data_IF_852793751327
#
_entry.id   IF_852793751327
#
_cell.length_a   1.000
_cell.length_b   1.000
_cell.length_c   1.000
_cell.angle_alpha   90.00
_cell.angle_beta   90.00
_cell.angle_gamma   90.00
#
_symmetry.space_group_name_H-M   'P 1'
#
loop_
_entity.id
_entity.type
_entity.pdbx_description
1 polymer ?
#
# COMPACT_ATOMS: atom_id res chain seq x y z
N UNK A 1 12.15 -14.51 43.15
CA UNK A 1 13.21 -13.57 43.47
C UNK A 1 14.02 -13.06 42.58
N UNK A 2 14.44 -11.73 42.81
CA UNK A 2 14.73 -10.82 41.44
C UNK A 2 16.41 -11.39 41.84
N UNK A 3 16.64 -11.49 40.40
CA UNK A 3 18.31 -11.81 40.30
C UNK A 3 18.95 -10.52 39.77
N UNK A 4 18.64 -9.24 40.07
CA UNK A 4 19.51 -7.99 39.33
C UNK A 4 19.69 -7.29 38.86
N UNK A 5 20.03 -6.45 38.42
CA UNK A 5 19.84 -5.65 36.92
C UNK A 5 18.89 -4.52 37.53
N UNK A 6 18.28 -3.40 36.28
CA UNK A 6 17.58 -2.56 36.09
C UNK A 6 15.82 -2.61 37.09
N UNK A 7 15.79 -2.48 37.76
CA UNK A 7 14.22 -2.35 38.51
C UNK A 7 13.30 -2.34 37.26
N UNK A 8 12.46 -2.63 36.77
CA UNK A 8 11.31 -2.23 36.28
C UNK A 8 10.74 -1.46 36.81
N UNK A 9 9.84 -0.49 36.07
CA UNK A 9 9.27 1.33 36.45
C UNK A 9 8.16 0.82 37.21
N UNK A 10 7.72 0.98 38.15
CA UNK A 10 6.89 0.65 39.01
C UNK A 10 7.04 0.11 40.36
N UNK A 11 8.15 -0.59 40.90
CA UNK A 11 9.01 -1.74 41.33
C UNK A 11 10.22 -0.69 41.80
N UNK A 12 10.42 -1.22 43.30
CA UNK A 12 12.02 -1.25 44.39
C UNK A 12 12.21 -2.44 44.27
N UNK A 13 13.58 -2.67 44.78
CA UNK A 13 14.01 -3.77 45.03
C UNK A 13 14.46 -3.24 46.67
N UNK A 14 14.00 -4.75 47.15
CA UNK A 14 14.19 -5.26 48.58
C UNK A 14 14.15 -6.37 49.01
N UNK A 15 15.86 -6.59 49.81
CA UNK A 15 15.91 -7.79 49.88
C UNK A 15 15.82 -9.03 48.59
N UNK A 16 16.43 -8.66 47.54
CA UNK A 16 16.02 -9.27 46.38
C UNK A 16 14.62 -9.40 45.74
N UNK A 17 13.45 -8.94 46.59
CA UNK A 17 12.23 -9.10 46.01
C UNK A 17 12.04 -7.65 45.77
N UNK A 18 11.33 -7.86 44.31
CA UNK A 18 10.55 -6.41 43.83
C UNK A 18 9.40 -6.10 44.87
N UNK A 19 9.10 -4.59 45.14
CA UNK A 19 8.16 -4.25 45.81
C UNK A 19 7.47 -3.07 45.45
N UNK A 20 6.07 -2.50 45.51
CA UNK A 20 5.41 -1.50 44.65
C UNK A 20 5.88 -0.42 44.89
N UNK A 21 5.83 0.52 44.39
CA UNK A 21 6.24 1.93 44.58
C UNK A 21 5.25 2.44 43.48
N UNK A 22 4.25 3.06 45.00
CA UNK A 22 3.28 3.78 44.59
C UNK A 22 2.97 5.01 43.49
N UNK A 23 4.45 5.42 43.80
CA UNK A 23 4.88 6.83 42.62
C UNK A 23 4.53 6.63 41.36
N UNK A 24 5.43 5.07 41.39
CA UNK A 24 5.56 4.55 39.73
C UNK A 24 4.38 3.73 39.19
N UNK A 25 3.74 3.51 39.64
CA UNK A 25 2.61 2.52 39.28
C UNK A 25 1.33 3.03 38.67
N UNK A 26 1.44 4.67 38.83
CA UNK A 26 0.32 5.27 37.94
C UNK A 26 1.13 5.88 36.94
N UNK A 27 2.29 5.58 36.61
CA UNK A 27 2.78 6.06 35.55
C UNK A 27 3.27 4.65 34.82
N UNK A 28 3.07 3.35 35.17
CA UNK A 28 2.50 2.26 34.44
C UNK A 28 1.54 2.44 34.02
N UNK A 29 -0.04 2.56 34.94
CA UNK A 29 -1.03 2.32 34.46
C UNK A 29 -1.63 2.79 33.14
N UNK A 30 -0.86 4.26 33.50
CA UNK A 30 -1.29 5.71 32.40
C UNK A 30 -0.65 5.07 31.29
N UNK A 31 0.51 4.43 31.00
CA UNK A 31 1.03 3.74 29.92
C UNK A 31 0.18 2.85 28.95
N UNK A 32 -0.33 1.85 30.19
CA UNK A 32 -0.67 0.53 29.12
C UNK A 32 -2.31 1.02 29.00
N UNK A 33 -2.84 1.82 29.27
CA UNK A 33 -4.25 2.57 29.54
C UNK A 33 -4.06 3.59 28.23
N UNK A 34 -3.32 4.44 28.15
CA UNK A 34 -2.70 5.42 26.76
C UNK A 34 -2.66 3.98 25.76
N UNK A 35 -1.72 3.39 25.69
CA UNK A 35 -1.44 2.43 24.75
C UNK A 35 -2.75 1.84 23.95
N UNK A 36 -3.63 1.35 24.95
CA UNK A 36 -4.93 1.18 24.47
C UNK A 36 -5.93 2.30 23.74
N UNK A 37 -5.70 3.39 24.24
CA UNK A 37 -6.45 4.78 23.94
C UNK A 37 -6.12 5.14 22.84
N UNK A 38 -4.77 4.80 22.05
CA UNK A 38 -3.68 5.78 21.15
C UNK A 38 -3.79 4.36 19.72
N UNK A 39 -3.91 3.27 20.38
CA UNK A 39 -3.42 2.25 19.18
C UNK A 39 -2.54 2.19 18.57
N UNK A 40 -1.31 2.57 18.93
CA UNK A 40 0.31 2.69 18.59
C UNK A 40 1.14 3.18 19.02
N UNK A 41 2.56 2.60 19.54
CA UNK A 41 3.64 2.54 20.07
C UNK A 41 4.23 4.25 19.32
N UNK A 42 4.13 4.33 18.60
CA UNK A 42 4.82 5.47 18.03
C UNK A 42 3.94 6.67 18.33
N UNK A 43 2.35 6.59 18.77
CA UNK A 43 1.36 7.78 19.03
C UNK A 43 1.79 7.91 20.19
N UNK A 44 1.80 6.59 21.32
CA UNK A 44 2.09 6.74 22.85
C UNK A 44 3.27 7.41 22.93
N UNK A 45 4.54 6.85 22.23
CA UNK A 45 5.60 8.11 22.46
C UNK A 45 5.46 9.07 22.46
N UNK A 46 4.98 9.33 21.21
CA UNK A 46 4.87 11.18 21.04
C UNK A 46 3.99 11.61 22.49
N UNK A 47 2.95 11.13 22.89
CA UNK A 47 2.19 11.64 23.91
C UNK A 47 2.70 11.69 24.93
N UNK A 48 3.47 10.32 24.96
CA UNK A 48 4.33 10.34 26.55
C UNK A 48 5.46 11.78 26.92
N UNK A 49 6.40 12.05 25.74
CA UNK A 49 7.35 12.89 25.37
C UNK A 49 6.65 13.95 25.82
N UNK A 50 5.12 14.24 25.40
CA UNK A 50 4.52 15.40 25.63
C UNK A 50 4.07 15.72 27.07
N UNK A 51 3.87 14.68 27.80
CA UNK A 51 3.38 14.75 28.97
C UNK A 51 4.83 14.68 29.71
N UNK A 52 5.84 15.01 29.25
CA UNK A 52 7.01 14.46 30.25
C UNK A 52 7.51 13.10 31.09
N UNK A 53 6.37 12.15 30.38
CA UNK A 53 6.63 10.98 31.16
C UNK A 53 7.92 10.21 30.87
N UNK A 54 8.90 10.11 32.17
CA UNK A 54 10.10 9.62 31.45
C UNK A 54 10.37 7.70 32.10
N UNK A 55 11.86 7.35 32.07
CA UNK A 55 11.28 6.38 32.32
C UNK A 55 12.56 6.42 33.57
N UNK A 56 12.47 5.33 34.39
CA UNK A 56 12.60 5.39 35.51
C UNK A 56 13.92 5.31 35.90
N UNK A 57 14.42 6.55 36.84
CA UNK A 57 15.75 6.88 37.46
C UNK A 57 16.21 5.66 38.34
N UNK A 58 17.17 5.41 38.69
CA UNK A 58 17.78 4.38 39.04
C UNK A 58 19.12 4.77 39.39
N UNK A 59 19.96 4.26 40.48
CA UNK A 59 21.64 4.30 40.90
C UNK A 59 21.71 2.87 40.53
N UNK A 60 22.86 2.87 39.44
CA UNK A 60 24.02 1.49 39.44
C UNK A 60 24.14 0.74 40.57
N UNK A 61 24.60 -0.17 40.71
CA UNK A 61 25.25 -0.70 41.68
C UNK A 61 27.14 -0.09 42.25
N UNK A 62 27.64 0.88 40.87
CA UNK A 62 28.84 1.28 40.87
C UNK A 62 28.28 2.62 40.85
N UNK A 63 27.32 3.09 41.28
CA UNK A 63 26.99 4.82 41.94
C UNK A 63 26.88 5.24 40.83
N UNK A 64 26.74 5.21 39.73
CA UNK A 64 26.20 5.68 38.62
C UNK A 64 25.02 6.19 38.43
N UNK A 65 24.34 7.07 38.41
CA UNK A 65 22.94 7.38 38.01
C UNK A 65 22.38 7.29 36.84
N UNK A 66 21.70 6.64 36.31
CA UNK A 66 20.99 6.14 35.05
C UNK A 66 19.51 6.73 34.91
N UNK A 67 18.89 6.42 33.70
CA UNK A 67 17.20 6.81 32.92
C UNK A 67 16.75 8.05 33.60
N UNK A 68 15.67 8.31 33.49
CA UNK A 68 15.27 9.71 33.58
C UNK A 68 15.21 10.43 31.94
N UNK A 69 15.01 9.27 31.16
CA UNK A 69 15.22 9.62 29.30
C UNK A 69 13.72 9.66 29.26
N UNK A 70 13.34 10.34 28.18
CA UNK A 70 12.60 10.35 26.65
C UNK A 70 12.18 8.36 26.38
N UNK A 71 11.36 8.29 26.70
CA UNK A 71 10.92 6.53 26.30
C UNK A 71 10.79 6.98 24.55
N UNK A 72 12.08 5.24 24.10
CA UNK A 72 12.44 4.93 22.99
C UNK A 72 11.27 3.93 22.65
N UNK A 73 10.57 3.47 21.36
CA UNK A 73 10.02 2.72 20.39
C UNK A 73 10.44 1.47 20.94
N UNK A 74 11.75 1.03 21.16
CA UNK A 74 12.04 -0.21 21.60
C UNK A 74 11.93 -0.44 23.01
N UNK A 75 11.98 0.40 24.16
CA UNK A 75 11.68 0.61 25.35
C UNK A 75 10.33 0.39 25.61
N UNK A 76 9.75 0.99 24.87
CA UNK A 76 8.08 0.78 24.91
C UNK A 76 7.74 -0.64 24.89
N UNK A 77 8.01 -1.41 23.54
CA UNK A 77 7.81 -2.87 23.56
C UNK A 77 8.67 -3.67 24.66
N UNK A 78 9.33 -3.50 25.39
CA UNK A 78 10.14 -3.72 26.14
C UNK A 78 9.12 -3.46 27.59
N UNK A 79 8.67 -3.08 27.83
CA UNK A 79 7.76 -2.32 28.94
C UNK A 79 6.15 -2.89 28.76
N UNK A 80 5.58 -2.62 27.35
CA UNK A 80 4.36 -2.87 27.52
C UNK A 80 4.32 -4.68 27.18
N UNK A 81 5.43 -5.53 26.84
CA UNK A 81 5.60 -7.42 26.87
C UNK A 81 6.30 -7.72 28.04
N UNK A 82 6.65 -6.78 28.91
CA UNK A 82 6.98 -7.44 30.12
C UNK A 82 6.62 -8.04 31.01
N UNK A 83 6.40 -9.77 31.25
CA UNK A 83 5.18 -9.66 32.48
C UNK A 83 5.41 -10.18 33.89
N UNK A 84 6.67 -8.75 34.00
CA UNK A 84 6.54 -8.39 35.77
C UNK A 84 4.97 -7.68 35.68
N UNK A 85 5.06 -7.30 34.95
CA UNK A 85 3.36 -6.10 35.34
C UNK A 85 2.90 -6.84 35.98
N UNK A 86 2.06 -7.95 35.54
CA UNK A 86 1.08 -8.95 36.06
C UNK A 86 1.51 -10.01 36.83
N UNK A 87 2.72 -10.14 37.65
CA UNK A 87 2.88 -10.50 39.03
C UNK A 87 3.69 -11.59 38.49
N UNK A 88 4.34 -11.78 37.32
CA UNK A 88 5.12 -12.82 36.37
C UNK A 88 7.05 -12.51 36.19
N UNK A 89 7.53 -13.75 35.88
CA UNK A 89 8.97 -13.28 35.65
C UNK A 89 9.15 -14.11 34.37
N UNK A 90 10.42 -13.46 33.64
CA UNK A 90 10.43 -14.32 32.45
C UNK A 90 11.84 -14.58 33.07
N UNK A 91 12.56 -16.04 32.66
CA UNK A 91 13.95 -16.60 32.76
C UNK A 91 14.31 -17.25 31.45
N UNK A 92 14.76 -16.66 30.91
CA UNK A 92 15.33 -17.57 29.56
C UNK A 92 14.03 -17.57 28.86
N UNK A 93 13.48 -18.82 28.29
CA UNK A 93 12.74 -18.36 27.38
C UNK A 93 11.16 -19.16 28.42
N UNK A 94 11.31 -19.36 29.80
CA UNK A 94 10.83 -19.37 30.68
C UNK A 94 9.57 -18.70 31.44
N UNK A 95 8.54 -18.39 31.54
CA UNK A 95 7.83 -17.33 32.36
C UNK A 95 7.34 -18.27 33.71
N UNK A 96 7.25 -17.75 34.88
CA UNK A 96 7.35 -18.37 36.00
C UNK A 96 6.46 -17.33 36.71
N UNK A 97 5.59 -17.90 38.01
CA UNK A 97 5.13 -17.03 38.92
C UNK A 97 6.09 -16.58 39.74
N UNK A 98 5.85 -14.96 39.96
CA UNK A 98 6.77 -13.89 40.58
C UNK A 98 6.51 -13.86 42.21
N UNK A 99 6.77 -13.81 43.07
CA UNK A 99 6.90 -13.04 44.38
C UNK A 99 6.42 -11.78 44.64
N UNK A 100 6.24 -10.75 43.71
CA UNK A 100 5.55 -9.88 43.51
C UNK A 100 4.38 -9.56 43.07
N UNK A 101 3.87 -8.11 43.88
CA UNK A 101 2.33 -8.23 43.58
C UNK A 101 2.19 -7.78 41.99
N UNK A 102 1.33 -7.81 41.28
CA UNK A 102 0.61 -7.58 40.67
C UNK A 102 0.37 -5.88 40.16
N UNK A 103 0.60 -4.93 39.42
CA UNK A 103 0.33 -3.67 39.23
C UNK A 103 -0.49 -3.19 38.30
N UNK A 104 -0.40 -4.27 36.94
CA UNK A 104 -1.54 -4.27 36.16
C UNK A 104 -2.27 -5.43 36.03
N UNK A 105 -3.61 -5.16 35.93
CA UNK A 105 -4.63 -6.49 35.53
C UNK A 105 -4.68 -7.21 35.06
N UNK A 106 -5.18 -8.40 34.74
CA UNK A 106 -5.07 -9.38 33.50
C UNK A 106 -5.81 -8.99 32.38
N UNK A 107 -6.58 -8.16 32.40
CA UNK A 107 -7.76 -7.96 31.37
C UNK A 107 -6.73 -6.95 30.29
N UNK A 108 -6.45 -5.77 30.98
CA UNK A 108 -5.85 -4.77 30.73
C UNK A 108 -4.39 -5.24 29.73
N UNK A 109 -3.81 -5.75 30.71
CA UNK A 109 -2.80 -6.55 29.89
C UNK A 109 -3.21 -7.48 28.20
N UNK A 110 -3.82 -8.35 28.82
CA UNK A 110 -4.55 -9.34 27.46
C UNK A 110 -5.01 -8.40 26.62
N UNK A 111 -5.33 -7.25 26.57
CA UNK A 111 -5.93 -5.91 25.34
C UNK A 111 -4.62 -5.42 25.42
N UNK A 112 -3.89 -5.17 25.81
CA UNK A 112 -2.21 -4.85 25.24
C UNK A 112 -1.75 -5.76 24.55
N UNK A 113 -1.88 -7.08 24.98
CA UNK A 113 -1.33 -8.12 24.03
C UNK A 113 -1.86 -8.30 22.29
N UNK A 114 -2.94 -8.71 22.69
CA UNK A 114 -3.99 -8.71 21.81
C UNK A 114 -3.72 -7.25 20.64
N UNK A 115 -3.42 -6.33 21.54
CA UNK A 115 -3.40 -5.23 20.84
C UNK A 115 -2.17 -5.02 19.73
N UNK A 116 -1.17 -5.23 20.85
CA UNK A 116 0.08 -5.82 20.14
C UNK A 116 0.66 -6.50 18.65
N UNK A 117 -0.34 -7.60 18.97
CA UNK A 117 -0.02 -9.02 18.74
C UNK A 117 -0.90 -8.90 17.39
N UNK A 118 -2.19 -7.70 16.61
CA UNK A 118 -2.99 -7.17 15.86
C UNK A 118 -1.98 -6.30 15.16
N UNK A 119 -1.42 -5.27 15.96
CA UNK A 119 -0.30 -4.70 15.01
C UNK A 119 0.73 -5.03 14.31
N UNK A 120 1.20 -6.52 15.26
CA UNK A 120 2.85 -7.37 14.26
C UNK A 120 2.17 -7.93 13.10
N UNK A 121 1.10 -8.03 13.24
CA UNK A 121 0.03 -8.86 12.04
C UNK A 121 -0.12 -7.87 10.84
N UNK A 122 -0.66 -6.79 11.61
CA UNK A 122 -0.78 -5.71 10.39
C UNK A 122 0.53 -4.95 10.01
N UNK A 123 1.34 -4.80 10.85
CA UNK A 123 2.64 -4.24 10.49
C UNK A 123 3.87 -5.50 9.55
N UNK A 124 3.06 -6.67 9.80
CA UNK A 124 4.18 -7.50 9.14
C UNK A 124 3.22 -7.94 7.72
N UNK A 125 2.04 -7.30 7.12
CA UNK A 125 1.11 -7.08 6.54
C UNK A 125 2.15 -5.67 6.06
N UNK A 126 1.76 -4.63 6.74
CA UNK A 126 2.31 -3.35 5.95
C UNK A 126 3.94 -3.30 6.11
N UNK A 127 4.78 -3.88 5.35
CA UNK A 127 6.23 -3.80 5.53
C UNK A 127 6.90 -2.14 5.93
N UNK A 128 7.52 -2.37 6.38
CA UNK A 128 8.21 -1.27 7.70
C UNK A 128 9.56 -0.66 6.48
N UNK A 129 9.21 -0.20 5.29
CA UNK A 129 10.04 0.31 4.49
C UNK A 129 9.74 1.82 4.98
N UNK A 130 10.65 2.80 4.08
CA UNK A 130 10.72 4.22 4.10
C UNK A 130 9.62 4.70 3.05
N UNK A 131 8.94 3.89 1.89
CA UNK A 131 8.14 3.88 0.88
C UNK A 131 7.87 2.61 0.88
N UNK A 132 6.35 2.01 1.55
CA UNK A 132 6.21 0.75 1.83
C UNK A 132 5.15 0.58 -0.05
N UNK A 133 5.40 -0.37 -0.65
CA UNK A 133 4.71 -1.00 -1.78
C UNK A 133 3.56 -0.62 -1.19
N UNK A 134 2.28 -0.22 -2.72
CA UNK A 134 0.76 0.40 -2.16
C UNK A 134 0.27 -0.76 -1.73
N UNK A 135 0.26 -2.39 -2.23
CA UNK A 135 -0.25 -3.37 -2.07
C UNK A 135 0.72 -4.39 -1.08
N UNK A 136 1.53 -3.87 0.01
CA UNK A 136 2.14 -4.64 0.98
C UNK A 136 1.16 -5.28 1.75
N UNK A 137 1.29 -6.56 1.90
CA UNK A 137 0.25 -6.88 3.07
C UNK A 137 -1.04 -7.15 2.99
N UNK A 138 -1.87 -6.60 1.75
CA UNK A 138 -3.05 -6.76 1.69
C UNK A 138 -3.12 -7.88 0.28
N UNK A 139 -2.09 -8.21 -0.15
CA UNK A 139 -1.88 -9.15 -1.11
C UNK A 139 -1.63 -10.67 -0.68
N UNK A 140 -1.92 -11.38 -0.93
CA UNK A 140 -2.36 -12.90 -0.58
C UNK A 140 -2.47 -13.85 -1.84
N UNK A 141 -1.93 -15.06 -1.85
CA UNK A 141 -2.60 -16.33 -3.17
C UNK A 141 -3.38 -16.76 -2.17
N UNK A 142 -4.43 -17.60 -3.37
CA UNK A 142 -5.23 -18.55 -2.91
C UNK A 142 -5.17 -19.28 -1.83
N UNK A 143 -3.73 -20.16 -1.50
CA UNK A 143 -3.50 -20.50 -0.32
C UNK A 143 -3.08 -19.75 0.67
N UNK A 144 -3.55 -18.80 0.78
CA UNK A 144 -3.02 -17.89 2.05
C UNK A 144 -1.58 -17.77 2.36
N UNK A 145 -1.10 -17.93 1.91
CA UNK A 145 0.82 -16.90 1.93
C UNK A 145 0.28 -15.47 1.28
N UNK A 146 1.34 -14.65 1.80
CA UNK A 146 1.13 -13.60 1.51
C UNK A 146 2.42 -13.25 0.20
N UNK A 147 1.73 -12.41 -0.74
CA UNK A 147 2.84 -11.88 -1.95
C UNK A 147 3.99 -10.72 -0.83
N UNK A 148 4.77 -10.97 -1.48
CA UNK A 148 6.32 -10.05 -0.37
C UNK A 148 6.91 -9.18 -1.58
N UNK A 149 7.15 -7.96 -1.28
CA UNK A 149 7.25 -6.91 -2.33
C UNK A 149 8.78 -7.01 -2.14
N UNK A 150 9.74 -7.10 -3.80
CA UNK A 150 10.74 -7.29 -3.88
C UNK A 150 11.55 -6.31 -4.81
N UNK A 151 12.05 -5.41 -4.85
CA UNK A 151 12.60 -4.10 -5.54
C UNK A 151 14.17 -4.76 -4.98
N UNK A 152 14.36 -4.18 -7.04
CA UNK A 152 16.25 -4.37 -7.47
C UNK A 152 16.58 -3.48 -8.45
N UNK A 153 17.43 -3.74 -8.80
CA UNK A 153 18.14 -2.81 -9.86
C UNK A 153 19.11 -4.33 -10.76
N UNK A 154 18.81 -4.00 -11.95
CA UNK A 154 19.76 -5.08 -12.99
C UNK A 154 19.93 -4.32 -14.38
N UNK A 155 21.17 -4.40 -14.81
CA UNK A 155 21.46 -3.54 -16.08
C UNK A 155 20.54 -2.47 -15.96
N UNK A 156 20.98 -1.60 -15.35
CA UNK A 156 20.75 -0.49 -14.62
C UNK A 156 18.95 -0.37 -14.92
N UNK A 157 17.96 -1.09 -15.01
CA UNK A 157 16.57 -0.92 -15.08
C UNK A 157 16.36 -1.27 -13.62
N UNK A 158 15.45 -0.85 -13.02
CA UNK A 158 14.84 -0.56 -11.72
C UNK A 158 13.73 -1.79 -12.06
N UNK A 159 13.24 -2.58 -11.29
CA UNK A 159 12.49 -3.70 -11.23
C UNK A 159 11.93 -3.66 -9.40
N UNK A 160 10.32 -4.01 -9.85
CA UNK A 160 9.55 -3.94 -8.81
C UNK A 160 8.29 -5.20 -8.95
N UNK A 161 8.52 -6.41 -7.91
CA UNK A 161 7.15 -7.28 -8.21
C UNK A 161 6.81 -7.36 -6.90
N UNK A 162 5.65 -7.87 -6.66
CA UNK A 162 4.92 -8.83 -5.65
C UNK A 162 5.74 -10.20 -5.90
N UNK A 163 6.44 -10.83 -5.07
CA UNK A 163 6.76 -12.45 -5.11
C UNK A 163 6.15 -13.16 -3.61
N UNK A 164 5.74 -14.47 -4.47
CA UNK A 164 5.49 -15.53 -3.84
C UNK A 164 5.83 -16.95 -5.00
N UNK A 165 6.12 -18.19 -4.04
CA UNK A 165 6.48 -19.41 -4.38
C UNK A 165 5.78 -19.80 -6.03
N UNK A 166 4.64 -19.58 -6.19
CA UNK A 166 3.62 -19.93 -7.50
C UNK A 166 3.72 -18.92 -8.68
N UNK A 167 4.61 -17.33 -8.09
CA UNK A 167 4.82 -16.94 -9.12
C UNK A 167 5.40 -15.33 -8.73
N UNK A 168 5.36 -14.67 -9.88
CA UNK A 168 6.11 -13.22 -8.82
C UNK A 168 4.58 -11.83 -10.29
N UNK A 169 4.15 -11.17 -9.75
CA UNK A 169 3.53 -10.09 -10.08
C UNK A 169 3.97 -8.88 -10.02
N UNK A 170 4.14 -8.08 -11.47
CA UNK A 170 4.47 -6.97 -11.28
C UNK A 170 3.67 -5.66 -10.77
N UNK A 171 4.56 -4.97 -9.79
CA UNK A 171 3.69 -4.21 -9.30
C UNK A 171 2.86 -2.89 -9.59
N UNK A 172 3.23 -2.43 -10.90
CA UNK A 172 2.53 -1.27 -11.59
C UNK A 172 1.30 -1.78 -12.07
N UNK A 173 1.34 -2.78 -12.61
CA UNK A 173 -0.22 -3.30 -13.19
C UNK A 173 -1.15 -3.83 -12.05
N UNK A 174 -0.71 -4.43 -11.50
CA UNK A 174 -1.41 -5.15 -9.50
C UNK A 174 -1.87 -3.71 -8.88
N UNK A 175 -0.80 -3.01 -9.11
CA UNK A 175 -1.29 -1.64 -8.37
C UNK A 175 -2.04 -0.74 -8.62
N UNK A 176 -1.95 -0.62 -9.94
CA UNK A 176 -2.89 0.37 -11.21
C UNK A 176 -4.77 -0.60 -10.83
N UNK A 177 -4.65 -1.75 -11.27
CA UNK A 177 -5.54 -2.33 -11.26
C UNK A 177 -6.43 -2.41 -10.19
N UNK A 178 -5.78 -2.54 -8.80
CA UNK A 178 -6.57 -2.87 -7.41
C UNK A 178 -6.97 -1.15 -7.44
N UNK A 179 -6.40 0.01 -7.74
CA UNK A 179 -6.52 1.40 -7.37
C UNK A 179 -7.65 1.64 -8.19
N UNK A 180 -7.82 1.61 -9.65
CA UNK A 180 -8.73 1.35 -10.89
C UNK A 180 -10.17 0.57 -10.54
N UNK A 181 -10.01 -0.55 -9.89
CA UNK A 181 -11.38 -1.07 -9.37
C UNK A 181 -11.69 -0.27 -7.91
N UNK A 182 -11.32 -0.17 -7.13
CA UNK A 182 -11.42 1.14 -6.12
C UNK A 182 -12.72 2.40 -6.46
N UNK A 183 -11.45 3.29 -7.58
CA UNK A 183 -11.37 4.12 -8.35
C UNK A 183 -13.39 3.75 -9.04
N UNK A 184 -13.33 2.71 -9.27
CA UNK A 184 -14.98 2.79 -9.90
C UNK A 184 -15.99 2.14 -9.34
N UNK A 185 -15.35 1.56 -8.18
CA UNK A 185 -16.54 0.92 -6.83
C UNK A 185 -17.02 2.24 -6.54
N UNK A 186 -16.53 3.40 -6.03
CA UNK A 186 -16.40 4.92 -5.86
C UNK A 186 -17.34 5.63 -6.29
N UNK A 187 -17.49 5.39 -7.72
CA UNK A 187 -18.15 5.96 -9.16
C UNK A 187 -19.55 5.20 -9.01
N UNK A 188 -19.49 4.41 -8.47
CA UNK A 188 -20.82 3.90 -8.58
C UNK A 188 -21.55 4.11 -7.20
N UNK A 189 -22.04 4.93 -6.78
CA UNK A 189 -23.00 5.52 -5.90
C UNK A 189 -24.21 4.46 -5.43
N UNK A 190 -24.98 4.02 -6.03
CA UNK A 190 -25.85 2.80 -6.05
C UNK A 190 -25.54 1.37 -5.21
N UNK A 191 -24.34 1.71 -5.37
CA UNK A 191 -23.56 -0.36 -5.27
C UNK A 191 -22.72 0.47 -3.82
N UNK A 192 -22.08 1.77 -3.74
CA UNK A 192 -21.57 2.12 -2.83
C UNK A 192 -22.69 2.04 -1.55
N UNK A 193 -23.51 2.61 -1.45
CA UNK A 193 -24.83 3.04 -0.61
C UNK A 193 -25.15 2.19 -0.27
N UNK A 194 -25.46 0.39 -0.88
CA UNK A 194 -25.86 -0.68 -0.41
C UNK A 194 -24.96 -1.38 0.35
N UNK A 195 -23.15 -1.38 -0.25
CA UNK A 195 -22.28 -1.76 0.36
C UNK A 195 -22.23 -1.34 2.31
N UNK A 196 -22.23 0.45 1.88
CA UNK A 196 -22.36 1.05 3.28
C UNK A 196 -23.71 0.28 4.35
N UNK A 197 -24.62 0.31 3.71
CA UNK A 197 -25.72 0.20 4.70
C UNK A 197 -26.46 1.13 5.16
N UNK A 198 -26.30 2.48 4.26
CA UNK A 198 -26.96 3.28 4.90
C UNK A 198 -28.00 3.84 4.26
N UNK A 199 -28.97 4.26 4.83
CA UNK A 199 -30.38 4.71 4.00
C UNK A 199 -30.94 5.98 4.40
N UNK A 200 -30.14 6.93 5.15
CA UNK A 200 -30.30 8.45 5.06
C UNK A 200 -29.93 8.95 3.76
N UNK A 201 -30.58 9.48 3.44
CA UNK A 201 -30.09 10.48 2.60
C UNK A 201 -29.35 11.30 2.47
N UNK A 202 -28.75 12.19 4.17
CA UNK A 202 -27.76 13.38 4.09
C UNK A 202 -26.71 12.33 4.02
N UNK A 203 -27.25 10.90 4.58
CA UNK A 203 -25.26 10.44 4.74
C UNK A 203 -25.17 10.08 3.26
N UNK A 204 -25.92 9.58 2.67
CA UNK A 204 -26.00 9.18 1.60
C UNK A 204 -25.45 10.15 0.18
N UNK A 205 -25.96 11.33 0.63
CA UNK A 205 -24.93 12.78 -0.46
C UNK A 205 -23.69 12.71 0.40
N UNK A 206 -23.33 13.16 1.45
CA UNK A 206 -21.76 12.92 2.60
C UNK A 206 -21.09 11.96 1.85
N UNK A 207 -21.59 10.50 2.04
CA UNK A 207 -20.79 9.39 0.92
C UNK A 207 -20.78 9.65 -0.17
N UNK A 208 -21.71 9.96 -1.09
CA UNK A 208 -21.65 10.17 -2.67
C UNK A 208 -20.42 11.39 -2.45
N UNK A 209 -20.28 12.92 -2.07
CA UNK A 209 -19.45 13.44 -2.48
C UNK A 209 -17.91 13.33 -2.16
N UNK A 210 -18.24 12.38 -1.03
CA UNK A 210 -16.14 11.33 -0.63
C UNK A 210 -16.33 10.84 -0.90
N UNK A 211 -17.00 10.15 -1.93
CA UNK A 211 -16.12 8.72 -2.61
C UNK A 211 -15.38 9.94 -4.07
N UNK A 212 -16.45 10.63 -4.68
CA UNK A 212 -15.82 11.36 -5.45
C UNK A 212 -14.87 12.18 -5.20
N UNK A 213 -14.63 13.06 -4.39
CA UNK A 213 -13.08 13.40 -4.13
C UNK A 213 -12.05 12.34 -3.58
N UNK A 214 -12.32 11.38 -3.02
CA UNK A 214 -11.21 9.92 -3.03
C UNK A 214 -11.23 9.34 -4.13
N UNK A 215 -12.01 9.31 -5.01
CA UNK A 215 -11.89 8.71 -6.26
C UNK A 215 -10.89 9.70 -6.95
N UNK A 216 -11.03 11.27 -7.26
CA UNK A 216 -9.84 11.99 -7.79
C UNK A 216 -8.53 11.92 -7.09
N UNK A 217 -8.22 11.86 -6.01
CA UNK A 217 -7.33 11.85 -4.96
C UNK A 217 -6.57 9.98 -5.68
N UNK A 218 -7.25 9.45 -5.55
CA UNK A 218 -6.63 7.84 -6.00
C UNK A 218 -6.19 7.92 -7.34
N UNK A 219 -7.07 8.64 -7.98
CA UNK A 219 -6.75 8.40 -9.81
C UNK A 219 -5.34 9.34 -9.56
N UNK A 220 -4.89 10.77 -8.98
CA UNK A 220 -3.68 11.47 -9.07
C UNK A 220 -2.51 11.11 -8.58
N UNK A 221 -2.80 10.17 -7.53
CA UNK A 221 -1.51 9.76 -6.83
C UNK A 221 -2.55 8.68 -5.78
N UNK A 222 -1.93 7.23 -6.27
CA UNK A 222 -2.42 6.54 -5.36
C UNK A 222 -2.02 6.10 -3.68
N UNK A 223 -2.91 6.08 -3.08
CA UNK A 223 -2.63 6.34 -1.10
C UNK A 223 -2.95 5.05 -0.53
N UNK A 224 -1.50 4.70 -0.17
CA UNK A 224 -1.76 3.60 0.60
C UNK A 224 -2.68 3.30 1.99
N UNK A 225 -2.68 4.36 3.03
CA UNK A 225 -3.42 4.77 3.97
C UNK A 225 -5.21 4.87 3.55
N UNK A 226 -5.57 5.06 2.66
CA UNK A 226 -7.18 4.67 2.02
C UNK A 226 -7.09 3.44 1.95
N UNK A 227 -6.07 2.92 0.88
CA UNK A 227 -6.98 1.26 0.43
C UNK A 227 -6.26 0.55 1.75
N UNK A 228 -6.04 0.93 2.63
CA UNK A 228 -5.43 -0.02 4.26
C UNK A 228 -6.77 0.09 4.99
N UNK A 229 -7.76 1.35 4.56
CA UNK A 229 -9.04 1.53 5.60
C UNK A 229 -9.97 0.97 4.73
N UNK A 230 -9.95 0.77 3.57
CA UNK A 230 -11.11 0.32 2.15
C UNK A 230 -10.97 -1.29 2.12
N UNK A 231 -9.63 -1.95 1.96
CA UNK A 231 -9.63 -3.35 1.17
C UNK A 231 -8.99 -4.07 2.74
N UNK A 232 -9.53 -5.22 3.05
CA UNK A 232 -9.53 -6.14 3.94
C UNK A 232 -8.12 -6.80 3.30
N UNK A 233 -8.29 -7.47 2.46
CA UNK A 233 -7.09 -8.20 1.15
C UNK A 233 -7.48 -8.47 0.06
N UNK A 234 -6.26 -8.56 -0.77
CA UNK A 234 -6.87 -8.99 -2.16
C UNK A 234 -5.90 -10.27 -2.11
N UNK A 235 -7.18 -11.25 -2.34
CA UNK A 235 -6.46 -12.30 -3.23
C UNK A 235 -6.42 -12.94 -4.50
N UNK A 236 -4.99 -13.07 -5.36
CA UNK A 236 -4.85 -14.05 -6.50
C UNK A 236 -5.09 -15.44 -6.31
N UNK A 237 -5.97 -15.93 -7.05
CA UNK A 237 -6.02 -17.20 -7.73
C UNK A 237 -5.44 -17.46 -9.04
N UNK A 238 -5.80 -18.48 -9.94
CA UNK A 238 -4.78 -19.19 -10.84
C UNK A 238 -5.46 -18.49 -11.74
N UNK A 239 -6.80 -17.86 -12.07
CA UNK A 239 -7.76 -17.01 -12.81
C UNK A 239 -8.16 -16.15 -12.62
N UNK A 240 -8.71 -15.47 -11.41
CA UNK A 240 -8.99 -14.84 -10.60
C UNK A 240 -8.39 -14.08 -9.51
N UNK A 241 -8.83 -12.73 -9.46
CA UNK A 241 -8.38 -11.65 -8.38
C UNK A 241 -9.55 -11.39 -7.61
N UNK A 242 -9.35 -11.18 -6.24
CA UNK A 242 -10.86 -11.00 -5.30
C UNK A 242 -10.50 -9.85 -4.40
N UNK A 243 -11.22 -8.89 -4.28
CA UNK A 243 -10.81 -8.01 -3.20
C UNK A 243 -12.03 -8.00 -2.38
N UNK A 244 -11.84 -7.97 -1.23
CA UNK A 244 -12.00 -7.95 0.10
C UNK A 244 -12.15 -6.38 0.62
N UNK A 245 -13.81 -5.61 0.16
CA UNK A 245 -14.02 -4.72 0.58
C UNK A 245 -14.25 -4.70 2.06
N UNK A 246 -13.50 -3.80 2.79
CA UNK A 246 -14.17 -3.34 5.04
C UNK A 246 -15.09 -2.50 4.37
N UNK A 247 -16.48 -3.18 4.54
CA UNK A 247 -17.74 -2.54 4.45
C UNK A 247 -17.65 -1.62 5.65
N UNK A 248 -16.97 -1.78 7.03
CA UNK A 248 -17.30 -0.60 8.21
C UNK A 248 -16.04 0.28 7.85
N UNK A 249 -14.99 0.16 7.51
CA UNK A 249 -13.81 0.94 7.30
C UNK A 249 -13.96 2.51 6.05
N UNK A 250 -14.59 1.27 5.10
CA UNK A 250 -15.83 2.29 3.88
C UNK A 250 -16.68 2.90 4.31
N UNK A 251 -17.32 2.23 5.40
CA UNK A 251 -18.60 3.29 6.21
C UNK A 251 -18.03 4.18 6.66
N UNK A 252 -17.22 4.24 7.48
CA UNK A 252 -16.46 5.44 8.69
C UNK A 252 -15.91 5.92 7.76
N UNK A 253 -14.63 5.71 6.44
CA UNK A 253 -14.54 6.47 5.96
C UNK A 253 -14.93 7.42 5.09
N UNK A 254 -16.07 7.13 4.38
CA UNK A 254 -17.37 7.59 3.85
C UNK A 254 -18.01 8.90 4.44
N UNK A 255 -18.49 8.38 5.56
CA UNK A 255 -19.57 9.38 6.38
C UNK A 255 -18.92 9.77 7.69
N UNK A 256 -17.41 9.81 7.82
CA UNK A 256 -17.20 10.44 9.01
C UNK A 256 -17.80 10.00 10.23
N UNK A 257 -18.39 9.19 10.58
CA UNK A 257 -18.87 8.32 11.67
C UNK A 257 -18.08 7.40 12.13
N UNK A 258 -17.82 7.49 13.30
CA UNK A 258 -17.01 6.55 14.07
C UNK A 258 -17.50 5.95 14.68
N UNK A 259 -17.73 4.15 14.43
CA UNK A 259 -18.95 3.27 14.55
C UNK A 259 -18.50 3.27 16.25
N UNK A 260 -18.71 3.87 17.42
CA UNK A 260 -19.10 3.45 18.45
C UNK A 260 -20.36 2.52 18.92
N UNK A 261 -19.71 1.35 18.82
CA UNK A 261 -20.50 0.59 19.74
C UNK A 261 -21.89 0.31 19.32
N UNK A 262 -22.77 -0.71 18.71
CA UNK A 262 -24.01 -0.98 19.23
C UNK A 262 -24.99 -0.78 17.46
N UNK A 263 -24.38 -1.06 16.62
CA UNK A 263 -25.75 -1.55 15.99
C UNK A 263 -26.51 -2.87 15.75
N UNK A 264 -27.27 -2.83 16.36
CA UNK A 264 -27.97 -4.01 17.05
C UNK A 264 -28.92 -4.32 15.39
N UNK A 265 -28.52 -4.92 14.63
CA UNK A 265 -29.31 -5.03 13.27
C UNK A 265 -28.66 -5.87 12.19
N UNK A 266 -28.92 -7.33 12.32
CA UNK A 266 -28.38 -8.47 11.32
C UNK A 266 -27.18 -8.87 11.46
N UNK A 267 -26.56 -10.34 11.35
CA UNK A 267 -25.16 -11.10 11.56
C UNK A 267 -24.39 -10.98 9.92
N UNK A 268 -24.80 -10.16 9.49
CA UNK A 268 -24.19 -10.16 7.67
C UNK A 268 -23.87 -8.55 7.75
N UNK A 269 -23.71 -7.47 7.87
CA UNK A 269 -23.19 -6.10 8.07
C UNK A 269 -21.76 -6.60 8.14
N UNK A 270 -21.04 -6.94 9.08
CA UNK A 270 -19.50 -7.45 9.54
C UNK A 270 -18.97 -7.92 8.01
N UNK A 271 -19.32 -9.32 7.27
CA UNK A 271 -18.77 -9.76 6.30
C UNK A 271 -18.44 -8.74 5.10
N UNK A 272 -16.77 -9.26 4.68
CA UNK A 272 -16.68 -8.04 3.49
C UNK A 272 -17.29 -8.13 2.31
N UNK A 273 -17.09 -7.01 1.84
CA UNK A 273 -18.22 -7.00 -0.10
C UNK A 273 -16.79 -7.69 -0.75
N UNK A 274 -17.04 -8.65 -2.08
CA UNK A 274 -15.79 -9.34 -2.69
C UNK A 274 -16.30 -8.94 -4.13
N UNK A 275 -15.50 -8.10 -4.30
CA UNK A 275 -15.42 -7.64 -5.77
C UNK A 275 -13.92 -8.88 -6.90
N UNK A 276 -15.23 -10.00 -7.85
CA UNK A 276 -13.65 -10.62 -8.35
C UNK A 276 -13.87 -10.21 -9.39
N UNK A 277 -12.50 -10.51 -10.36
CA UNK A 277 -12.26 -10.14 -11.83
C UNK A 277 -11.73 -11.16 -12.10
N UNK A 278 -12.00 -11.90 -13.53
CA UNK A 278 -11.00 -12.61 -14.22
C UNK A 278 -9.61 -12.09 -14.57
N UNK A 279 -8.64 -13.16 -14.22
CA UNK A 279 -7.13 -12.24 -15.08
C UNK A 279 -6.28 -14.03 -15.67
N UNK A 280 -5.13 -13.35 -16.59
CA UNK A 280 -4.33 -14.06 -16.98
C UNK A 280 -2.61 -13.18 -16.84
N UNK A 281 -1.75 -14.16 -16.30
CA UNK A 281 -0.50 -13.67 -16.62
C UNK A 281 -0.12 -14.20 -17.86
N UNK A 282 0.48 -13.12 -18.71
CA UNK A 282 1.27 -13.85 -20.08
C UNK A 282 2.64 -13.04 -20.20
N UNK A 283 3.70 -13.88 -20.22
CA UNK A 283 5.01 -13.46 -20.21
C UNK A 283 5.20 -12.80 -21.87
N UNK A 284 5.85 -11.31 -21.21
CA UNK A 284 6.10 -10.47 -22.72
C UNK A 284 7.59 -10.37 -22.44
N UNK A 285 8.11 -10.83 -23.05
CA UNK A 285 9.36 -10.50 -23.29
C UNK A 285 10.84 -11.32 -21.97
N UNK A 286 11.51 -10.66 -21.64
CA UNK A 286 12.23 -10.88 -20.69
C UNK A 286 11.58 -10.46 -18.96
N UNK A 287 10.17 -10.12 -19.36
CA UNK A 287 9.12 -9.83 -17.92
C UNK A 287 7.82 -10.84 -18.21
N UNK A 288 6.91 -11.30 -16.74
CA UNK A 288 5.97 -11.40 -17.04
C UNK A 288 5.38 -9.59 -16.91
N UNK A 289 3.56 -10.36 -17.13
CA UNK A 289 2.90 -9.08 -17.84
C UNK A 289 1.52 -9.21 -17.07
N UNK A 290 1.02 -8.50 -16.41
CA UNK A 290 -0.28 -8.91 -15.95
C UNK A 290 -1.06 -8.75 -16.60
N UNK A 291 -2.30 -9.34 -17.89
CA UNK A 291 -2.68 -8.99 -18.03
C UNK A 291 -4.66 -9.90 -17.84
N UNK A 292 -5.27 -8.55 -17.12
CA UNK A 292 -6.31 -9.08 -16.98
C UNK A 292 -7.58 -8.87 -17.69
N UNK A 293 -8.78 -9.82 -17.30
CA UNK A 293 -9.93 -9.80 -17.89
C UNK A 293 -10.93 -9.23 -17.39
N UNK A 294 -11.75 -8.27 -17.42
CA UNK A 294 -12.07 -7.74 -18.73
C UNK A 294 -12.85 -6.25 -18.60
N UNK A 295 -12.68 -5.21 -19.69
CA UNK A 295 -13.78 -4.90 -20.33
C UNK A 295 -14.32 -5.41 -21.80
N UNK A 296 -15.35 -6.17 -21.87
CA UNK A 296 -15.70 -6.43 -22.82
C UNK A 296 -17.18 -5.60 -23.17
N UNK A 297 -17.56 -4.14 -23.72
CA UNK A 297 -18.57 -3.27 -22.77
C UNK A 297 -17.42 -2.12 -22.17
N UNK A 298 -17.20 -1.17 -23.25
CA UNK A 298 -16.51 0.47 -22.75
C UNK A 298 -15.14 0.53 -22.42
N UNK A 299 -14.46 -0.54 -23.33
CA UNK A 299 -12.96 -0.15 -23.61
C UNK A 299 -12.40 0.35 -24.92
N UNK A 300 -12.98 1.75 -24.95
CA UNK A 300 -12.37 3.31 -26.08
C UNK A 300 -10.75 2.81 -24.74
N UNK A 301 -9.78 2.38 -25.10
CA UNK A 301 -8.66 2.38 -24.28
C UNK A 301 -8.44 4.00 -24.33
N UNK A 302 -7.98 4.58 -23.19
CA UNK A 302 -7.18 5.50 -23.25
C UNK A 302 -5.72 5.49 -24.06
N UNK A 303 -5.63 6.35 -25.33
CA UNK A 303 -4.33 6.15 -26.61
C UNK A 303 -3.25 6.38 -25.45
N UNK A 304 -2.28 5.39 -26.01
CA UNK A 304 -1.40 5.11 -25.12
C UNK A 304 -0.10 6.27 -24.76
N UNK A 305 0.16 7.28 -23.56
CA UNK A 305 0.62 8.29 -24.05
C UNK A 305 2.03 8.51 -24.65
N UNK A 306 2.92 7.55 -24.48
CA UNK A 306 4.04 7.03 -25.27
C UNK A 306 3.65 7.24 -26.98
N UNK A 307 2.90 6.51 -27.21
CA UNK A 307 2.39 6.57 -28.85
C UNK A 307 2.00 7.89 -29.52
N UNK A 308 0.98 8.40 -28.11
CA UNK A 308 0.88 9.91 -28.91
C UNK A 308 2.00 11.01 -29.24
N UNK A 309 2.77 10.82 -28.20
CA UNK A 309 4.11 11.79 -27.97
C UNK A 309 5.00 11.59 -29.23
N UNK A 310 5.27 10.08 -29.64
CA UNK A 310 5.79 9.70 -30.35
C UNK A 310 5.23 10.06 -32.03
N UNK A 311 4.03 10.07 -32.32
CA UNK A 311 4.12 10.23 -33.06
C UNK A 311 3.27 11.74 -33.59
N UNK A 312 3.00 12.81 -32.29
CA UNK A 312 3.09 14.31 -32.20
C UNK A 312 4.22 14.68 -32.53
N UNK A 313 5.56 13.93 -32.18
CA UNK A 313 6.83 14.23 -32.40
C UNK A 313 7.29 14.03 -33.98
N UNK A 314 6.86 12.67 -34.30
CA UNK A 314 6.92 12.43 -35.66
C UNK A 314 6.47 13.79 -37.02
N UNK A 315 5.78 14.20 -36.54
CA UNK A 315 4.87 15.38 -37.53
C UNK A 315 5.64 16.43 -37.26
N UNK A 316 5.96 17.13 -35.78
CA UNK A 316 7.11 18.59 -35.56
C UNK A 316 7.72 18.30 -36.21
N UNK A 317 8.88 17.22 -36.10
CA UNK A 317 10.28 17.02 -36.97
C UNK A 317 9.46 16.56 -38.57
N UNK A 318 8.65 16.49 -38.79
CA UNK A 318 8.65 16.57 -40.37
C UNK A 318 8.13 17.70 -40.95
N UNK A 319 7.41 18.48 -40.20
CA UNK A 319 7.20 20.05 -40.61
C UNK A 319 8.42 21.15 -40.11
N UNK A 320 9.57 20.71 -39.24
CA UNK A 320 10.78 20.98 -39.03
C UNK A 320 11.59 20.90 -40.41
N UNK A 321 11.20 19.64 -40.90
CA UNK A 321 12.37 18.98 -42.21
C UNK A 321 11.49 19.95 -43.16
N UNK A 322 10.03 20.18 -43.65
CA UNK A 322 9.77 20.97 -44.19
C UNK A 322 9.99 22.68 -44.23
N UNK A 323 10.57 23.40 -43.15
CA UNK A 323 10.63 24.31 -43.03
C UNK A 323 12.42 24.69 -43.45
N UNK A 324 13.05 23.23 -43.84
CA UNK A 324 14.22 23.99 -44.45
C UNK A 324 15.43 23.35 -43.30
N UNK A 325 14.87 23.04 -42.08
CA UNK A 325 16.13 22.19 -40.76
C UNK A 325 16.66 20.78 -41.49
N UNK A 326 17.69 20.93 -40.58
CA UNK A 326 18.08 19.48 -40.82
C UNK A 326 18.15 18.34 -40.08
N UNK A 327 18.22 16.97 -40.08
CA UNK A 327 17.95 16.47 -38.70
C UNK A 327 18.96 16.79 -38.15
N UNK A 328 20.54 16.64 -38.29
CA UNK A 328 21.31 17.37 -37.40
C UNK A 328 21.20 18.37 -36.44
N UNK A 329 19.84 19.57 -37.00
CA UNK A 329 19.68 20.66 -36.46
C UNK A 329 18.67 20.65 -35.65
N UNK A 330 17.89 19.72 -35.57
CA UNK A 330 16.65 18.91 -35.18
C UNK A 330 17.49 17.96 -33.82
N UNK A 331 17.75 17.39 -33.87
CA UNK A 331 18.61 16.36 -33.44
C UNK A 331 19.53 17.47 -31.91
N UNK A 332 20.21 18.52 -32.22
CA UNK A 332 20.75 19.17 -31.59
C UNK A 332 20.29 20.07 -30.58
N UNK A 333 18.88 20.81 -31.26
CA UNK A 333 17.65 21.24 -30.57
C UNK A 333 17.06 20.26 -29.33
N UNK A 334 16.80 19.38 -29.55
CA UNK A 334 15.96 18.54 -28.96
C UNK A 334 17.21 17.60 -28.14
N UNK A 335 18.24 17.71 -28.30
CA UNK A 335 19.28 16.72 -27.50
C UNK A 335 18.86 15.40 -28.03
N UNK A 336 19.18 14.92 -28.71
CA UNK A 336 18.60 13.48 -29.41
C UNK A 336 19.65 12.91 -30.33
N UNK A 337 19.84 12.09 -30.08
CA UNK A 337 20.58 10.87 -31.34
C UNK A 337 20.29 11.44 -32.81
N UNK A 338 20.66 11.95 -34.17
CA UNK A 338 20.06 11.94 -35.53
C UNK A 338 19.39 11.30 -35.85
N UNK A 339 20.22 9.71 -35.81
CA UNK A 339 19.32 8.31 -36.34
C UNK A 339 17.83 7.97 -35.48
N UNK A 340 18.03 8.82 -34.46
CA UNK A 340 16.65 8.40 -33.58
C UNK A 340 15.52 9.50 -34.37
N UNK A 341 15.70 10.95 -35.05
CA UNK A 341 15.10 12.27 -35.32
C UNK A 341 14.79 10.97 -36.63
N UNK A 342 16.08 10.86 -37.92
CA UNK A 342 15.66 10.19 -38.78
C UNK A 342 14.60 8.78 -38.71
N UNK A 343 14.59 8.32 -37.69
CA UNK A 343 13.64 6.99 -37.92
C UNK A 343 12.24 7.42 -37.28
N UNK A 344 11.76 8.61 -36.61
CA UNK A 344 10.80 8.87 -35.88
C UNK A 344 10.04 9.46 -36.99
N UNK A 345 10.58 10.41 -37.68
CA UNK A 345 10.29 11.56 -39.02
C UNK A 345 9.38 10.27 -39.93
N UNK A 346 10.07 9.36 -39.94
CA UNK A 346 8.86 8.20 -41.02
C UNK A 346 7.71 8.27 -40.46
N UNK A 347 7.45 8.34 -38.79
CA UNK A 347 5.78 7.78 -38.76
C UNK A 347 5.14 9.11 -38.90
N UNK A 348 5.66 10.17 -39.77
CA UNK A 348 4.53 10.88 -40.09
C UNK A 348 4.19 10.67 -41.24
N UNK A 349 4.63 9.55 -41.67
CA UNK A 349 3.62 8.89 -43.25
C UNK A 349 2.93 7.92 -42.43
N UNK A 350 3.01 7.40 -41.58
CA UNK A 350 1.69 6.51 -41.21
C UNK A 350 0.34 6.52 -42.01
N UNK A 351 -0.30 5.49 -42.42
CA UNK A 351 -1.31 5.24 -42.74
C UNK A 351 -2.84 6.38 -42.19
N UNK A 352 -3.27 6.93 -42.42
CA UNK A 352 -4.37 8.03 -41.86
C UNK A 352 -5.61 7.12 -40.45
N UNK A 353 -5.60 6.09 -41.32
CA UNK A 353 -6.64 4.96 -40.13
C UNK A 353 -5.97 4.35 -39.09
N UNK A 354 -4.40 4.03 -39.87
CA UNK A 354 -3.50 3.50 -38.06
C UNK A 354 -3.53 4.79 -37.09
N UNK A 355 -2.94 5.84 -37.67
CA UNK A 355 -2.86 7.10 -36.95
C UNK A 355 -4.41 7.35 -36.47
N UNK A 356 -5.35 7.71 -37.05
CA UNK A 356 -6.72 7.57 -36.24
C UNK A 356 -7.17 6.32 -35.34
N UNK A 357 -6.50 5.23 -35.40
CA UNK A 357 -6.81 4.04 -34.29
C UNK A 357 -5.82 4.24 -33.00
N UNK A 358 -4.56 4.89 -33.22
CA UNK A 358 -3.34 4.96 -32.13
C UNK A 358 -4.72 6.18 -31.26
N UNK A 359 -4.72 7.51 -32.23
CA UNK A 359 -5.66 8.23 -31.05
C UNK A 359 -6.85 8.24 -30.44
N UNK A 360 -7.45 6.93 -31.04
CA UNK A 360 -8.90 6.53 -29.96
C UNK A 360 -8.27 5.35 -29.33
N UNK A 361 -7.34 5.13 -29.20
CA UNK A 361 -6.92 4.27 -28.04
C UNK A 361 -7.30 2.56 -29.00
N UNK A 362 -6.95 2.42 -29.93
CA UNK A 362 -7.56 1.24 -30.61
C UNK A 362 -6.50 0.67 -31.21
N UNK A 363 -5.25 0.59 -31.18
CA UNK A 363 -3.96 0.19 -31.74
C UNK A 363 -4.19 -1.13 -31.17
N UNK A 364 -3.60 -2.66 -32.27
CA UNK A 364 -2.86 -3.57 -31.99
C UNK A 364 -2.35 -4.13 -30.47
N UNK A 365 -2.93 -4.94 -29.97
CA UNK A 365 -2.14 -5.75 -28.77
C UNK A 365 -1.01 -5.86 -28.79
N UNK A 366 0.20 -5.00 -28.80
CA UNK A 366 1.74 -5.46 -29.06
C UNK A 366 2.58 -4.18 -29.61
N UNK A 367 1.66 -2.97 -30.00
CA UNK A 367 2.16 -2.16 -30.55
C UNK A 367 2.51 -1.01 -29.53
N UNK A 368 4.03 -0.43 -29.14
CA UNK A 368 4.66 0.26 -28.55
C UNK A 368 5.17 1.25 -29.52
N UNK A 369 5.47 2.61 -28.65
CA UNK A 369 6.18 4.09 -29.03
C UNK A 369 7.41 2.84 -29.26
N UNK A 370 8.14 2.40 -28.40
CA UNK A 370 9.38 1.89 -29.02
C UNK A 370 9.84 0.56 -30.32
N UNK A 371 8.74 -0.10 -30.28
CA UNK A 371 8.55 -1.19 -31.60
C UNK A 371 8.08 -0.55 -32.73
N UNK A 372 7.66 0.57 -32.39
CA UNK A 372 7.02 1.26 -34.03
C UNK A 372 8.30 2.34 -34.25
N UNK A 373 8.87 2.59 -33.60
CA UNK A 373 10.21 3.72 -34.02
C UNK A 373 11.68 2.66 -34.41
N UNK A 374 11.19 1.34 -33.21
CA UNK A 374 12.07 0.11 -34.15
C UNK A 374 12.02 -0.30 -35.71
N UNK A 375 11.25 -0.19 -36.00
CA UNK A 375 11.11 -0.97 -37.38
C UNK A 375 12.11 -0.10 -38.25
N UNK A 376 13.29 -0.95 -39.10
CA UNK A 376 13.74 -1.16 -39.87
C UNK A 376 14.05 -0.07 -40.77
N UNK A 377 12.28 -0.21 -41.37
CA UNK A 377 11.69 0.48 -42.63
C UNK A 377 10.36 0.11 -42.62
N UNK A 378 10.30 1.60 -42.85
CA UNK A 378 8.40 1.64 -42.71
C UNK A 378 7.97 1.47 -44.20
N UNK A 379 6.83 0.66 -44.49
CA UNK A 379 6.82 0.63 -45.74
C UNK A 379 6.27 1.67 -45.90
N UNK A 380 6.73 1.88 -47.91
CA UNK A 380 5.65 3.18 -48.24
C UNK A 380 4.20 2.74 -48.75
N UNK A 381 3.88 1.32 -48.97
CA UNK A 381 2.37 1.12 -49.25
C UNK A 381 1.40 0.71 -47.39
N UNK A 382 0.89 1.56 -47.58
CA UNK A 382 -0.33 1.56 -46.61
C UNK A 382 -0.70 0.24 -46.21
N UNK A 383 -1.08 -0.94 -47.01
CA UNK A 383 -1.43 -1.82 -47.04
C UNK A 383 -0.72 -2.79 -46.35
N UNK A 384 0.68 -2.73 -46.88
CA UNK A 384 1.84 -3.50 -45.98
C UNK A 384 1.63 -2.67 -44.38
N UNK A 385 1.50 -1.70 -44.10
CA UNK A 385 1.94 -0.99 -42.82
C UNK A 385 0.71 -1.72 -42.22
N UNK A 386 -0.86 -1.39 -42.60
CA UNK A 386 -1.37 -2.16 -42.08
C UNK A 386 -0.97 -3.96 -41.18
N UNK A 387 -0.67 -4.89 -42.49
CA UNK A 387 -0.30 -5.70 -42.58
C UNK A 387 0.85 -6.20 -41.42
N UNK A 388 2.10 -4.84 -41.07
CA UNK A 388 3.44 -5.09 -40.55
C UNK A 388 3.26 -4.90 -39.43
N UNK A 389 1.96 -4.35 -39.02
CA UNK A 389 1.63 -3.23 -37.57
C UNK A 389 0.36 -4.12 -36.97
N UNK A 390 -0.70 -4.65 -37.80
CA UNK A 390 -1.77 -5.80 -37.60
C UNK A 390 -2.72 -5.03 -37.25
N UNK A 391 -3.18 -4.04 -38.08
CA UNK A 391 -4.10 -3.61 -38.31
C UNK A 391 -4.97 -4.43 -39.68
N UNK A 392 -5.23 -5.25 -39.34
CA UNK A 392 -6.00 -5.66 -41.01
C UNK A 392 -7.43 -5.86 -40.83
#
# INVERSE_FOLDING_TARGET
MWMGGLPPLGYDIKHRKLIVNGSEVERVRLVFNRYLELGSVLRLMKDLKSRDIRSKRWVTRKGNARGGSTFTRGALYALLQNPVYIGRIRHKDKVHEGQHEAIVDRETWDAVQQLLARNRHESRAKTNAKSPSLLAGLLVHEDGAPYRPRQGRKKGAHFHYYVHPSGSLPVREIDSFITDELIALLGRQAELCRIIGTEDPAQMDVAGAKATLTATELKLRPRRDILLQMVDKVTVGEKHISLAINRLGLRSFLTNIQDSMQTKGADGTKAPHHITRAFQLKRCGHGRKLIIGQHKADDRSQPDPSLLRTIARAHAWFDDLKSGLSYKEIAMRDAIDERLVARTVRLAFLAPDITKAILAGLEPRGLTAERLVRIPKLPTSWNEQRSLLGFD
#
